data_IF_600258115011
#
_entry.id   IF_600258115011
#
_cell.length_a   1.000
_cell.length_b   1.000
_cell.length_c   1.000
_cell.angle_alpha   90.00
_cell.angle_beta   90.00
_cell.angle_gamma   90.00
#
_symmetry.space_group_name_H-M   'P 1'
#
loop_
_entity.id
_entity.type
_entity.pdbx_description
1 polymer ?
#
# COMPACT_ATOMS: atom_id res chain seq x y z
N UNK A 1 5.65 2.40 -17.06
CA UNK A 1 3.98 2.38 -17.17
C UNK A 1 3.51 1.68 -18.29
N UNK A 2 3.74 2.21 -19.44
CA UNK A 2 2.91 1.52 -21.10
C UNK A 2 3.01 0.21 -21.45
N UNK A 3 4.21 -0.97 -20.88
CA UNK A 3 4.68 -1.58 -21.09
C UNK A 3 3.86 -2.41 -20.06
N UNK A 4 3.63 -1.90 -18.82
CA UNK A 4 3.18 -2.97 -17.81
C UNK A 4 1.51 -2.73 -17.92
N UNK A 5 0.73 -1.52 -18.57
CA UNK A 5 -0.71 -1.40 -19.28
C UNK A 5 -0.64 -2.23 -20.72
N UNK A 6 0.47 -2.83 -21.06
CA UNK A 6 0.18 -3.62 -22.00
C UNK A 6 0.15 -5.45 -21.53
N UNK A 7 0.77 -5.37 -20.45
CA UNK A 7 0.98 -6.60 -20.33
C UNK A 7 -1.19 -6.72 -19.43
N UNK A 8 -1.11 -5.85 -18.48
CA UNK A 8 -2.30 -5.91 -17.90
C UNK A 8 -3.57 -6.30 -18.37
N UNK A 9 -3.97 -5.81 -20.16
CA UNK A 9 -4.51 -5.73 -21.04
C UNK A 9 -4.54 -7.42 -21.83
N UNK A 10 -3.25 -8.08 -22.04
CA UNK A 10 -2.60 -9.02 -22.46
C UNK A 10 -3.79 -9.59 -21.71
N UNK A 11 -3.20 -10.07 -20.32
CA UNK A 11 -3.56 -10.75 -18.93
C UNK A 11 -5.40 -10.68 -18.93
N UNK A 12 -6.12 -9.21 -19.55
CA UNK A 12 -7.05 -9.50 -19.46
C UNK A 12 -7.37 -9.40 -17.64
N UNK A 13 -6.62 -8.27 -17.08
CA UNK A 13 -6.86 -8.24 -15.58
C UNK A 13 -7.73 -6.73 -15.41
N UNK A 14 -7.85 -6.27 -16.35
CA UNK A 14 -8.14 -4.50 -16.21
C UNK A 14 -8.40 -4.22 -17.15
N UNK A 15 -9.56 -3.03 -17.66
CA UNK A 15 -9.53 -1.88 -18.45
C UNK A 15 -9.20 -0.81 -18.27
N UNK A 16 -7.51 -0.64 -18.82
CA UNK A 16 -7.04 0.99 -18.25
C UNK A 16 -7.38 2.32 -18.33
N UNK A 17 -7.39 2.84 -17.35
CA UNK A 17 -7.74 4.46 -17.58
C UNK A 17 -6.49 5.53 -17.44
N UNK A 18 -5.55 5.51 -18.83
CA UNK A 18 -4.97 6.40 -18.53
C UNK A 18 -5.06 7.89 -19.02
N UNK A 19 -4.17 8.87 -17.35
CA UNK A 19 -3.97 9.95 -17.47
C UNK A 19 -3.02 10.72 -18.10
N UNK A 20 -3.43 11.94 -19.02
CA UNK A 20 -2.22 12.53 -19.89
C UNK A 20 -2.27 12.85 -21.45
N UNK A 21 -1.32 13.65 -21.65
CA UNK A 21 -1.77 14.53 -23.55
C UNK A 21 -1.82 13.67 -24.18
N UNK A 22 -2.76 13.00 -24.83
CA UNK A 22 -3.03 12.37 -26.01
C UNK A 22 -1.07 11.89 -26.91
N UNK A 23 -1.13 13.02 -27.33
CA UNK A 23 0.03 13.08 -28.12
C UNK A 23 1.28 12.63 -28.02
N UNK A 24 1.39 12.60 -26.58
CA UNK A 24 2.60 12.04 -25.66
C UNK A 24 2.21 10.43 -25.63
N UNK A 25 1.67 10.22 -25.16
CA UNK A 25 0.85 8.92 -24.97
C UNK A 25 1.66 8.39 -25.84
N UNK A 26 0.56 8.94 -27.50
CA UNK A 26 0.39 8.11 -28.76
C UNK A 26 2.04 8.09 -28.85
N UNK A 27 2.87 8.95 -29.01
CA UNK A 27 4.28 8.93 -29.47
C UNK A 27 5.27 7.92 -28.58
N UNK A 28 5.02 7.67 -27.25
CA UNK A 28 6.03 6.57 -27.02
C UNK A 28 5.15 5.11 -27.05
N UNK A 29 3.68 4.57 -27.39
CA UNK A 29 3.46 3.79 -27.53
C UNK A 29 4.01 2.84 -28.47
N UNK A 30 4.35 4.08 -29.71
CA UNK A 30 5.02 3.83 -31.28
C UNK A 30 6.56 4.09 -30.76
N UNK A 31 6.92 4.56 -30.41
CA UNK A 31 8.12 4.16 -29.37
C UNK A 31 8.54 2.93 -28.63
N UNK A 32 8.23 2.62 -28.19
CA UNK A 32 8.03 1.56 -27.42
C UNK A 32 7.85 -0.15 -28.14
N UNK A 33 6.83 0.38 -29.16
CA UNK A 33 6.17 -0.63 -30.37
C UNK A 33 5.56 -1.71 -29.43
N UNK A 34 4.78 -0.58 -29.02
CA UNK A 34 3.40 -1.61 -28.66
C UNK A 34 1.99 -1.65 -28.86
N UNK A 35 1.48 -2.78 -29.00
CA UNK A 35 -0.11 -2.81 -29.69
C UNK A 35 -0.84 -2.06 -28.74
N UNK A 36 -0.85 -1.57 -27.96
CA UNK A 36 -1.95 -0.42 -27.37
C UNK A 36 -2.73 0.09 -28.18
N UNK A 37 -4.40 0.86 -28.52
CA UNK A 37 -5.11 1.37 -29.45
C UNK A 37 -5.86 2.05 -28.15
N UNK A 38 -5.82 3.58 -28.05
CA UNK A 38 -6.50 4.57 -27.01
C UNK A 38 -8.52 4.56 -27.89
N UNK A 39 -9.00 4.08 -26.65
CA UNK A 39 -10.34 3.57 -26.86
C UNK A 39 -11.04 2.40 -27.02
N UNK A 40 -9.65 1.90 -27.49
CA UNK A 40 -10.22 0.06 -27.93
C UNK A 40 -9.54 -0.88 -26.39
N UNK A 41 -8.00 -0.38 -26.01
CA UNK A 41 -7.59 -1.31 -25.04
C UNK A 41 -7.62 -0.65 -23.99
N UNK A 42 -7.54 0.76 -23.56
CA UNK A 42 -7.67 1.64 -22.48
C UNK A 42 -8.59 2.73 -23.13
N UNK A 43 -8.73 3.45 -21.51
CA UNK A 43 -9.56 5.07 -21.83
C UNK A 43 -8.30 5.60 -21.99
N UNK A 44 -8.68 6.92 -22.59
CA UNK A 44 -7.82 7.95 -22.04
C UNK A 44 -8.45 9.58 -21.85
N UNK A 45 -7.75 10.14 -20.35
CA UNK A 45 -8.25 10.85 -19.85
C UNK A 45 -7.15 12.27 -20.49
N UNK A 46 -7.83 13.49 -21.36
CA UNK A 46 -6.80 14.11 -21.58
C UNK A 46 -6.95 15.57 -20.24
N UNK A 47 -5.73 15.82 -19.10
CA UNK A 47 -5.83 16.79 -18.38
C UNK A 47 -6.27 18.08 -18.41
N UNK A 48 -5.93 18.75 -20.00
CA UNK A 48 -6.45 19.69 -20.16
C UNK A 48 -7.84 20.07 -21.19
N UNK A 49 -8.36 18.80 -21.40
CA UNK A 49 -9.35 19.14 -22.01
C UNK A 49 -10.85 17.73 -21.99
N UNK A 50 -10.53 17.44 -21.02
CA UNK A 50 -11.90 16.53 -20.24
C UNK A 50 -13.42 16.52 -19.97
N UNK A 51 -14.33 16.68 -20.87
CA UNK A 51 -15.58 16.52 -20.38
C UNK A 51 -16.07 16.98 -18.67
N UNK A 52 -15.56 15.98 -17.62
CA UNK A 52 -15.54 15.84 -16.70
C UNK A 52 -14.95 16.50 -15.96
N UNK A 53 -14.18 17.86 -16.76
CA UNK A 53 -13.16 18.28 -15.93
C UNK A 53 -13.95 19.49 -14.83
N UNK A 54 -14.89 19.76 -15.54
CA UNK A 54 -15.55 20.96 -14.66
C UNK A 54 -16.13 20.12 -12.97
N UNK A 55 -16.65 18.98 -13.57
CA UNK A 55 -17.65 18.08 -12.05
C UNK A 55 -16.39 18.04 -11.26
N UNK A 56 -14.89 17.50 -11.70
CA UNK A 56 -14.14 17.23 -10.38
C UNK A 56 -13.67 18.59 -10.00
N UNK A 57 -13.21 19.55 -11.10
CA UNK A 57 -12.93 20.64 -9.30
C UNK A 57 -14.16 21.30 -8.87
N UNK A 58 -15.40 21.01 -8.85
CA UNK A 58 -16.71 21.94 -8.65
C UNK A 58 -16.80 20.78 -7.39
N UNK A 59 -16.76 19.44 -7.42
CA UNK A 59 -16.50 18.87 -6.32
C UNK A 59 -15.24 18.63 -5.20
N UNK A 60 -14.46 18.38 -5.77
CA UNK A 60 -12.91 19.16 -5.15
C UNK A 60 -13.24 19.95 -4.28
N UNK A 61 -13.53 21.00 -4.56
CA UNK A 61 -14.41 22.43 -3.94
C UNK A 61 -15.16 22.28 -2.84
N UNK A 62 -16.02 21.40 -3.31
CA UNK A 62 -17.05 21.16 -2.20
C UNK A 62 -16.07 20.19 -0.80
N UNK A 63 -15.74 18.90 -0.99
CA UNK A 63 -14.92 18.25 -0.58
C UNK A 63 -13.75 19.26 0.74
N UNK A 64 -12.98 20.39 -0.12
CA UNK A 64 -11.88 20.92 0.61
C UNK A 64 -12.02 22.18 0.65
N UNK A 65 -13.28 23.20 0.43
CA UNK A 65 -13.44 24.23 0.49
C UNK A 65 -13.59 24.84 1.90
N UNK A 66 -13.78 24.10 2.57
CA UNK A 66 -13.57 24.31 4.14
C UNK A 66 -12.46 24.19 4.90
N UNK A 67 -11.47 24.06 4.08
CA UNK A 67 -9.75 23.60 4.31
C UNK A 67 -9.02 24.78 3.49
N UNK A 68 -9.97 25.68 2.97
CA UNK A 68 -8.88 26.91 2.63
C UNK A 68 -9.05 27.09 0.79
N UNK A 69 -9.31 25.64 0.09
CA UNK A 69 -9.45 25.35 -1.39
C UNK A 69 -10.19 26.15 -2.22
N UNK A 70 -10.16 27.69 -2.84
CA UNK A 70 -11.05 28.53 -3.26
C UNK A 70 -11.27 27.07 -4.85
N UNK A 71 -12.41 28.25 -5.59
CA UNK A 71 -12.86 27.23 -7.05
C UNK A 71 -11.72 27.31 -7.91
N UNK A 72 -10.98 28.64 -7.83
CA UNK A 72 -9.87 28.71 -8.98
C UNK A 72 -8.52 27.71 -8.71
N UNK A 73 -8.65 27.26 -6.92
CA UNK A 73 -7.23 26.65 -6.55
C UNK A 73 -8.28 25.33 -7.12
N UNK A 74 -8.66 24.92 -6.88
CA UNK A 74 -9.34 23.45 -7.55
C UNK A 74 -9.21 22.88 -8.82
N UNK A 75 -9.21 24.08 -9.68
CA UNK A 75 -9.08 24.41 -11.01
C UNK A 75 -7.75 23.77 -11.47
N UNK A 76 -6.86 24.90 -10.35
CA UNK A 76 -5.23 24.66 -10.76
C UNK A 76 -4.76 23.42 -9.95
N UNK A 77 -5.56 22.55 -9.16
CA UNK A 77 -4.64 21.67 -8.53
C UNK A 77 -4.64 20.29 -9.44
N UNK A 78 -6.35 20.72 -10.01
CA UNK A 78 -6.03 19.21 -11.09
C UNK A 78 -5.75 19.36 -11.97
N UNK A 79 -5.41 20.38 -12.59
CA UNK A 79 -4.27 20.23 -13.79
C UNK A 79 -3.33 20.46 -13.48
N UNK A 80 -2.57 19.68 -12.25
CA UNK A 80 -1.12 19.53 -11.92
C UNK A 80 -1.04 18.56 -11.78
N UNK A 81 -2.16 17.80 -11.10
CA UNK A 81 -1.77 16.34 -10.29
C UNK A 81 -2.71 15.23 -11.15
N UNK A 82 -1.83 14.38 -12.10
CA UNK A 82 -2.77 13.17 -12.65
C UNK A 82 -3.28 12.35 -11.31
N UNK A 83 -2.43 12.57 -10.59
CA UNK A 83 -2.79 11.40 -9.56
C UNK A 83 -4.48 12.05 -8.41
N UNK A 84 -4.45 13.75 -8.36
CA UNK A 84 -5.70 14.37 -8.04
C UNK A 84 -6.56 13.76 -9.24
N UNK A 85 -6.92 13.79 -10.32
CA UNK A 85 -7.85 13.62 -10.97
C UNK A 85 -8.18 12.26 -11.02
N UNK A 86 -6.59 11.22 -10.90
CA UNK A 86 -7.24 9.49 -10.46
C UNK A 86 -8.31 9.16 -8.90
N UNK A 87 -7.62 10.28 -8.42
CA UNK A 87 -8.53 9.98 -7.16
C UNK A 87 -10.31 10.64 -7.08
N UNK A 88 -10.42 11.78 -7.75
CA UNK A 88 -11.30 12.71 -7.97
C UNK A 88 -12.31 11.65 -9.18
N UNK A 89 -11.88 10.67 -10.05
CA UNK A 89 -12.12 9.28 -10.90
C UNK A 89 -12.73 8.37 -9.79
N UNK A 90 -11.79 8.19 -8.82
CA UNK A 90 -12.35 6.66 -7.88
C UNK A 90 -13.86 7.85 -7.26
N UNK A 91 -13.53 8.57 -6.51
CA UNK A 91 -14.45 9.86 -6.07
C UNK A 91 -16.06 9.48 -6.37
N UNK A 92 -15.73 9.70 -7.56
CA UNK A 92 -16.72 9.90 -8.94
C UNK A 92 -17.76 8.62 -8.62
N UNK A 93 -17.20 7.73 -9.03
CA UNK A 93 -17.32 6.01 -9.37
C UNK A 93 -16.76 6.22 -10.85
N UNK A 94 -16.36 6.86 -11.66
CA UNK A 94 -15.78 6.48 -13.29
C UNK A 94 -14.37 5.57 -12.91
N UNK A 95 -13.71 5.23 -11.70
CA UNK A 95 -13.01 3.92 -12.26
C UNK A 95 -12.99 3.73 -10.36
N UNK A 96 -12.61 1.98 -10.57
CA UNK A 96 -12.71 1.07 -9.58
C UNK A 96 -11.41 0.95 -8.67
N UNK A 97 -10.31 1.51 -9.13
CA UNK A 97 -8.80 1.22 -8.20
C UNK A 97 -8.15 2.39 -9.05
N UNK A 98 -6.69 2.80 -8.38
CA UNK A 98 -6.12 3.69 -8.89
C UNK A 98 -4.63 3.11 -8.49
N UNK A 99 -3.84 2.89 -9.32
CA UNK A 99 -2.71 3.00 -9.58
C UNK A 99 -1.45 3.81 -9.61
N UNK A 100 -0.87 5.00 -8.71
CA UNK A 100 -0.35 6.00 -8.75
C UNK A 100 1.27 6.21 -8.38
N UNK A 101 2.08 7.04 -8.07
CA UNK A 101 3.43 7.15 -7.65
C UNK A 101 4.82 6.70 -8.49
N UNK A 102 4.59 6.72 -9.73
CA UNK A 102 5.54 6.12 -10.24
C UNK A 102 6.46 7.31 -10.87
N UNK A 103 5.93 8.65 -10.39
CA UNK A 103 6.92 10.04 -10.53
C UNK A 103 6.37 11.24 -9.08
N UNK A 104 7.33 11.37 -8.90
CA UNK A 104 6.89 12.49 -7.33
C UNK A 104 7.25 11.42 -5.65
N UNK A 105 6.87 12.47 -5.08
CA UNK A 105 7.21 11.75 -3.66
C UNK A 105 6.19 11.13 -3.53
N UNK A 106 6.02 10.21 -2.57
CA UNK A 106 5.04 9.26 -2.17
C UNK A 106 4.24 10.20 -1.02
N UNK A 107 5.14 10.87 -0.10
CA UNK A 107 3.78 11.29 0.46
C UNK A 107 2.76 12.86 -0.19
N UNK A 108 3.21 13.15 -1.34
CA UNK A 108 2.90 14.32 -1.81
C UNK A 108 1.20 13.26 -3.01
N UNK A 109 1.58 12.26 -3.03
CA UNK A 109 0.54 11.13 -3.65
C UNK A 109 -0.64 10.87 -2.44
N UNK A 110 0.41 10.73 -1.68
CA UNK A 110 -0.85 10.28 0.02
C UNK A 110 -1.59 11.53 0.16
N UNK A 111 -1.24 12.42 -0.02
CA UNK A 111 -1.84 13.80 0.72
C UNK A 111 -3.51 14.13 -0.15
N UNK A 112 -3.33 13.47 -1.92
CA UNK A 112 -4.83 13.97 -2.46
C UNK A 112 -5.34 12.23 -2.31
N UNK A 113 -4.93 11.37 -1.63
CA UNK A 113 -5.62 10.03 -1.61
C UNK A 113 -5.88 10.41 -0.16
N UNK A 114 -5.77 11.07 1.00
CA UNK A 114 -6.24 11.43 2.13
C UNK A 114 -7.24 12.38 1.73
N UNK A 115 -7.34 13.40 0.86
CA UNK A 115 -8.01 14.34 0.97
C UNK A 115 -9.55 14.19 0.19
N UNK A 116 -9.55 13.48 -1.12
CA UNK A 116 -10.77 12.74 -1.63
C UNK A 116 -10.90 11.25 -0.87
N UNK A 117 -10.13 10.33 -1.12
CA UNK A 117 -10.50 8.97 -0.76
C UNK A 117 -10.76 9.03 0.84
N UNK A 118 -10.31 9.32 1.36
CA UNK A 118 -10.36 9.49 3.01
C UNK A 118 -10.00 7.68 3.84
N UNK A 119 -10.18 7.54 5.19
CA UNK A 119 -9.70 6.41 5.63
C UNK A 119 -10.79 5.68 5.34
N UNK A 120 -10.89 3.91 5.68
CA UNK A 120 -11.94 3.44 5.74
C UNK A 120 -12.45 3.57 7.19
N UNK A 121 -13.80 3.27 6.81
CA UNK A 121 -14.56 3.28 8.25
C UNK A 121 -14.01 2.65 9.51
N UNK A 122 -13.19 1.69 8.98
CA UNK A 122 -12.09 0.83 10.31
C UNK A 122 -11.42 0.86 10.21
N UNK A 123 -10.60 1.97 9.81
CA UNK A 123 -9.27 2.26 9.62
C UNK A 123 -9.26 3.73 10.65
N UNK A 124 -8.13 4.03 10.86
CA UNK A 124 -7.85 5.18 12.40
C UNK A 124 -6.13 5.71 11.32
N UNK A 125 -5.35 4.79 10.82
CA UNK A 125 -4.24 5.34 10.19
C UNK A 125 -4.25 4.82 8.34
N UNK A 126 -3.47 5.71 7.49
CA UNK A 126 -2.87 4.84 7.06
C UNK A 126 -1.63 4.02 7.01
N UNK A 127 -0.93 3.11 6.34
CA UNK A 127 -0.67 2.47 6.17
C UNK A 127 0.04 2.12 5.16
N UNK A 128 1.47 1.29 5.28
CA UNK A 128 2.16 0.36 3.74
C UNK A 128 2.90 -0.91 4.13
N UNK A 129 2.27 -1.89 3.55
CA UNK A 129 2.63 -3.03 3.51
C UNK A 129 3.84 -3.25 1.80
N UNK A 130 4.68 -4.00 2.02
CA UNK A 130 5.20 -4.92 0.83
C UNK A 130 5.38 -6.21 1.38
N UNK A 131 5.28 -7.04 0.46
CA UNK A 131 5.74 -8.62 0.50
C UNK A 131 6.58 -9.07 -0.52
N UNK A 132 7.33 -9.88 0.12
CA UNK A 132 9.03 -10.61 -0.33
C UNK A 132 8.24 -12.20 -0.50
N UNK A 133 8.10 -12.45 -2.01
CA UNK A 133 7.60 -14.11 -1.93
C UNK A 133 8.97 -14.55 -2.74
N UNK A 134 9.79 -14.70 -1.32
CA UNK A 134 11.00 -15.89 -1.39
C UNK A 134 10.74 -17.25 -1.80
N UNK A 135 11.55 -17.92 -2.05
CA UNK A 135 11.49 -19.62 -2.88
C UNK A 135 10.63 -20.37 -1.50
N UNK A 136 11.17 -20.35 0.01
CA UNK A 136 10.27 -20.70 0.94
C UNK A 136 9.59 -20.32 1.60
N UNK A 137 9.41 -19.36 1.62
CA UNK A 137 7.91 -18.24 2.16
C UNK A 137 7.63 -16.81 1.81
N UNK A 138 6.85 -16.92 2.34
CA UNK A 138 6.44 -15.60 2.04
C UNK A 138 6.16 -14.29 3.24
N UNK A 139 7.11 -12.76 2.98
CA UNK A 139 7.22 -12.70 4.20
C UNK A 139 6.34 -11.18 3.80
N UNK A 140 5.56 -10.25 4.52
CA UNK A 140 5.18 -9.47 4.47
C UNK A 140 5.86 -8.55 5.80
N UNK A 141 5.87 -6.90 5.21
CA UNK A 141 6.64 -6.03 6.43
C UNK A 141 6.02 -4.23 6.35
N UNK A 142 5.35 -4.50 6.99
CA UNK A 142 5.07 -2.84 7.93
C UNK A 142 5.65 -2.08 8.66
N UNK A 143 5.30 -0.98 9.08
CA UNK A 143 4.90 0.11 7.75
C UNK A 143 6.06 0.40 7.31
N UNK A 144 6.19 0.54 5.68
CA UNK A 144 7.04 1.04 4.68
C UNK A 144 7.55 2.78 4.34
N UNK A 145 6.38 2.98 4.20
CA UNK A 145 6.30 4.40 4.00
C UNK A 145 5.48 5.56 4.60
N UNK A 146 4.43 5.39 5.31
CA UNK A 146 3.69 6.46 6.06
C UNK A 146 3.96 6.53 7.38
N UNK A 147 4.10 5.43 8.05
CA UNK A 147 4.04 6.22 9.46
C UNK A 147 5.55 6.20 9.93
N UNK A 148 6.39 7.44 10.34
CA UNK A 148 7.61 7.63 10.41
C UNK A 148 7.82 6.71 12.39
N UNK A 149 7.07 7.32 12.97
CA UNK A 149 7.46 6.52 14.76
C UNK A 149 5.90 6.28 14.87
N UNK A 150 5.18 5.29 14.31
CA UNK A 150 3.71 4.98 14.95
C UNK A 150 3.71 5.01 16.98
N UNK A 151 2.67 5.24 17.47
CA UNK A 151 1.97 5.13 19.00
C UNK A 151 1.93 3.21 18.61
N UNK A 152 1.61 2.57 20.16
CA UNK A 152 1.09 1.26 20.19
C UNK A 152 -0.04 1.36 19.71
N UNK A 153 -0.66 1.87 19.78
CA UNK A 153 -1.79 2.50 19.78
C UNK A 153 -2.19 1.80 18.16
N UNK A 154 -1.73 3.01 16.87
CA UNK A 154 -1.62 3.34 15.69
C UNK A 154 -0.61 1.60 15.28
N UNK A 155 0.17 1.27 16.11
CA UNK A 155 1.19 -0.42 15.44
C UNK A 155 -0.02 -1.17 15.71
N UNK A 156 -1.39 -1.65 16.72
CA UNK A 156 -1.99 -2.45 16.92
C UNK A 156 -2.82 -2.06 15.61
N UNK A 157 -3.86 -1.03 15.02
CA UNK A 157 -4.03 -0.88 13.87
C UNK A 157 -3.50 -1.03 12.87
N UNK A 158 -2.79 -0.86 12.36
CA UNK A 158 -1.29 -1.46 11.22
C UNK A 158 -1.37 -2.39 11.30
N UNK A 159 -1.35 -3.11 11.98
CA UNK A 159 -0.67 -4.61 12.22
C UNK A 159 -2.05 -5.69 12.00
N UNK A 160 -3.62 -5.04 12.30
CA UNK A 160 -5.18 -5.30 11.87
C UNK A 160 -5.05 -5.24 10.67
N UNK A 161 -4.75 -3.95 9.95
CA UNK A 161 -5.20 -4.03 8.36
C UNK A 161 -4.47 -4.59 7.84
N UNK A 162 -3.24 -4.82 8.18
CA UNK A 162 -2.04 -5.96 7.67
C UNK A 162 -2.34 -7.37 7.31
N UNK A 163 -3.03 -7.47 8.82
CA UNK A 163 -3.11 -9.02 8.53
C UNK A 163 -4.61 -9.42 8.06
N UNK A 164 -5.53 -8.42 7.74
CA UNK A 164 -6.91 -8.42 6.88
C UNK A 164 -6.26 -8.42 5.42
N UNK A 165 -5.50 -7.48 5.48
CA UNK A 165 -4.82 -7.68 3.49
C UNK A 165 -4.32 -9.31 3.11
N UNK A 166 -3.09 -9.61 4.28
CA UNK A 166 -2.46 -10.99 4.46
C UNK A 166 -3.89 -12.37 4.23
N UNK A 167 -4.68 -12.51 4.67
CA UNK A 167 -5.87 -13.06 4.42
C UNK A 167 -6.66 -12.65 3.21
N UNK A 168 -6.85 -11.66 2.28
CA UNK A 168 -7.42 -11.23 1.27
C UNK A 168 -6.40 -12.57 0.40
N UNK A 169 -5.10 -12.57 0.23
CA UNK A 169 -4.02 -13.12 -0.27
C UNK A 169 -3.98 -14.65 -0.19
N UNK A 170 -5.44 -14.84 0.68
CA UNK A 170 -5.65 -16.39 1.24
C UNK A 170 -4.33 -17.30 2.16
N UNK A 171 -3.81 -15.96 2.87
CA UNK A 171 -2.84 -16.78 3.60
C UNK A 171 -3.27 -16.24 5.35
N UNK A 172 -3.02 -17.31 5.88
CA UNK A 172 -3.19 -16.99 7.83
C UNK A 172 -2.30 -15.64 7.95
N UNK A 173 -2.60 -15.26 8.65
CA UNK A 173 -1.43 -14.21 9.16
C UNK A 173 -0.70 -14.74 10.72
N UNK A 174 0.29 -14.71 10.77
CA UNK A 174 1.39 -14.86 11.67
C UNK A 174 2.33 -13.84 12.07
N UNK A 175 1.73 -13.29 13.01
CA UNK A 175 2.34 -11.85 13.12
C UNK A 175 3.47 -11.80 14.34
N UNK A 176 4.89 -11.43 14.05
CA UNK A 176 5.82 -10.69 14.79
C UNK A 176 5.71 -9.28 15.21
N UNK A 177 5.83 -8.67 15.94
CA UNK A 177 6.02 -7.34 16.46
C UNK A 177 7.17 -7.21 17.16
N UNK A 178 7.58 -6.56 15.96
CA UNK A 178 9.83 -6.77 15.81
C UNK A 178 10.35 -5.76 16.52
N UNK A 179 11.48 -6.16 17.37
CA UNK A 179 12.24 -5.18 18.23
C UNK A 179 13.29 -5.97 18.26
N UNK A 180 14.49 -4.53 19.23
CA UNK A 180 15.78 -5.07 19.78
C UNK A 180 15.79 -6.04 21.10
N UNK A 181 14.58 -6.21 21.28
CA UNK A 181 14.24 -6.72 23.00
C UNK A 181 13.46 -8.14 22.35
N UNK A 182 13.64 -8.81 23.44
CA UNK A 182 12.70 -10.12 23.95
C UNK A 182 11.87 -10.45 24.99
N UNK A 183 11.02 -10.32 24.32
CA UNK A 183 9.55 -10.60 25.63
C UNK A 183 9.82 -9.90 27.02
N UNK A 184 10.45 -8.24 27.29
CA UNK A 184 10.57 -7.83 28.46
C UNK A 184 12.38 -7.54 28.72
N UNK A 185 13.07 -8.10 27.64
CA UNK A 185 15.06 -7.99 28.07
C UNK A 185 14.70 -6.13 28.55
N UNK A 186 13.85 -5.45 27.75
CA UNK A 186 14.56 -4.10 27.46
C UNK A 186 13.39 -3.28 28.08
N UNK A 187 14.09 -2.13 29.09
CA UNK A 187 13.04 -0.80 29.18
C UNK A 187 12.96 0.28 28.49
N UNK A 188 13.63 0.72 27.10
CA UNK A 188 14.11 1.29 26.30
C UNK A 188 12.68 1.56 26.00
N UNK A 189 12.26 2.88 25.71
CA UNK A 189 10.98 3.32 25.00
C UNK A 189 10.61 2.33 23.73
N UNK A 190 11.14 2.67 22.17
CA UNK A 190 11.11 1.36 21.65
C UNK A 190 10.54 -0.24 21.66
N UNK A 191 11.20 -1.11 22.96
CA UNK A 191 10.88 -2.45 22.97
C UNK A 191 9.42 -1.78 23.83
N UNK A 192 9.28 -1.02 24.72
CA UNK A 192 7.63 -1.05 25.42
C UNK A 192 6.61 -0.65 24.34
N UNK A 193 7.14 0.13 23.79
CA UNK A 193 6.12 0.66 22.48
C UNK A 193 5.55 -0.67 22.04
N UNK A 194 6.25 -1.56 21.23
CA UNK A 194 5.97 -2.82 20.75
C UNK A 194 5.21 -4.19 21.70
N UNK A 195 5.73 -3.89 22.66
CA UNK A 195 5.01 -4.42 23.82
C UNK A 195 3.82 -4.27 24.61
N UNK A 196 3.28 -2.71 24.56
CA UNK A 196 1.84 -2.26 24.33
C UNK A 196 1.23 -2.77 23.28
N UNK A 197 1.83 -2.75 21.78
CA UNK A 197 0.93 -2.81 20.96
C UNK A 197 0.55 -4.57 21.04
N UNK A 198 1.52 -4.83 21.66
CA UNK A 198 1.08 -6.30 21.61
C UNK A 198 0.25 -6.68 22.68
N UNK A 199 0.39 -6.35 23.54
CA UNK A 199 -0.92 -6.02 24.93
C UNK A 199 -2.37 -5.62 24.34
N UNK A 200 -2.19 -4.66 23.47
CA UNK A 200 -3.45 -3.92 22.78
C UNK A 200 -4.17 -5.17 21.69
N UNK A 201 -3.34 -5.83 20.91
CA UNK A 201 -3.13 -6.66 20.12
C UNK A 201 -4.45 -7.82 20.22
N UNK A 202 -3.74 -8.56 22.20
CA UNK A 202 -4.25 -9.56 22.64
C UNK A 202 -5.89 -9.29 23.03
N UNK A 203 -6.29 -7.93 23.38
CA UNK A 203 -7.85 -7.32 23.40
C UNK A 203 -8.37 -7.11 23.00
N UNK A 204 -7.80 -6.54 21.57
CA UNK A 204 -8.81 -6.35 20.67
C UNK A 204 -9.16 -7.05 19.47
N UNK A 205 -8.15 -8.17 19.26
CA UNK A 205 -8.19 -8.98 17.99
C UNK A 205 -7.48 -10.23 18.92
N UNK A 206 -8.53 -10.88 19.98
CA UNK A 206 -7.47 -12.33 20.63
C UNK A 206 -7.18 -13.55 19.19
N UNK A 207 -8.22 -13.61 18.36
CA UNK A 207 -8.14 -14.47 17.07
C UNK A 207 -6.52 -14.48 16.49
N UNK A 208 -6.17 -13.28 16.54
CA UNK A 208 -4.93 -13.13 15.61
C UNK A 208 -3.63 -13.65 16.23
N UNK A 209 -3.40 -14.43 15.83
CA UNK A 209 -1.55 -15.03 15.64
C UNK A 209 -0.71 -14.23 16.23
N UNK A 210 -0.23 -13.42 16.95
CA UNK A 210 0.43 -12.05 17.22
C UNK A 210 1.09 -12.49 18.55
N UNK A 211 2.78 -12.10 18.33
CA UNK A 211 3.36 -12.51 19.44
C UNK A 211 4.93 -11.54 19.81
N UNK A 212 5.20 -11.45 20.38
CA UNK A 212 6.13 -10.05 21.07
C UNK A 212 5.85 -9.34 21.59
N UNK A 213 6.94 -8.25 22.01
CA UNK A 213 8.34 -7.98 21.19
C UNK A 213 9.07 -9.11 21.31
N UNK A 214 9.65 -9.37 19.65
CA UNK A 214 10.87 -10.08 19.69
C UNK A 214 11.88 -9.70 18.45
N UNK A 215 13.09 -10.39 18.52
CA UNK A 215 14.48 -10.56 17.67
C UNK A 215 14.10 -11.10 16.48
N UNK A 216 14.16 -10.74 15.76
CA UNK A 216 14.35 -11.38 13.81
C UNK A 216 14.13 -12.61 13.88
N UNK A 217 15.37 -12.71 14.54
CA UNK A 217 15.85 -14.40 14.23
C UNK A 217 14.45 -15.62 15.21
N UNK A 218 13.94 -14.90 16.12
CA UNK A 218 12.70 -15.45 17.14
C UNK A 218 11.50 -14.97 16.52
N UNK A 219 11.48 -14.14 15.25
CA UNK A 219 10.44 -14.27 14.37
C UNK A 219 10.36 -15.34 13.58
N UNK A 220 11.27 -15.58 12.93
CA UNK A 220 11.27 -16.22 11.52
C UNK A 220 11.46 -17.96 11.95
N UNK A 221 12.02 -18.34 13.33
CA UNK A 221 12.67 -19.70 13.92
C UNK A 221 12.23 -19.87 15.15
N UNK A 222 10.95 -20.82 15.07
CA UNK A 222 9.93 -20.70 15.89
C UNK A 222 11.20 -21.61 17.55
N UNK A 223 12.32 -22.56 17.06
CA UNK A 223 12.99 -23.15 18.48
C UNK A 223 13.48 -21.92 19.02
N UNK A 224 14.08 -21.06 18.33
CA UNK A 224 15.03 -19.51 19.02
C UNK A 224 13.78 -19.13 19.85
N UNK A 225 12.82 -18.99 19.03
CA UNK A 225 11.26 -18.29 20.03
C UNK A 225 11.15 -19.02 21.68
N UNK A 226 10.58 -20.64 21.34
CA UNK A 226 10.71 -21.48 21.91
C UNK A 226 11.59 -20.78 23.59
N UNK A 227 13.04 -21.24 22.85
CA UNK A 227 14.02 -20.85 24.09
C UNK A 227 14.02 -19.92 25.17
N UNK A 228 13.04 -19.08 24.55
CA UNK A 228 12.58 -17.77 25.56
C UNK A 228 11.39 -17.60 26.56
N UNK A 229 10.51 -18.04 25.16
CA UNK A 229 8.81 -18.19 25.96
C UNK A 229 8.58 -19.65 25.14
N UNK A 230 8.67 -20.57 26.11
CA UNK A 230 7.64 -22.08 25.62
C UNK A 230 6.88 -22.09 25.33
N UNK A 231 5.74 -20.87 26.19
CA UNK A 231 4.38 -20.97 25.56
C UNK A 231 3.95 -19.93 24.24
N UNK A 232 4.63 -19.50 23.61
CA UNK A 232 4.45 -19.19 22.17
C UNK A 232 3.00 -19.43 21.79
N UNK A 233 2.05 -18.51 21.64
CA UNK A 233 0.85 -18.61 20.82
C UNK A 233 1.39 -18.64 19.10
N UNK A 234 2.52 -18.13 18.49
CA UNK A 234 3.01 -18.19 17.21
C UNK A 234 3.46 -19.73 16.92
N UNK A 235 2.88 -20.03 16.18
CA UNK A 235 3.24 -21.45 15.90
C UNK A 235 3.93 -21.55 14.08
N UNK A 236 5.13 -22.11 13.85
CA UNK A 236 6.06 -21.65 12.88
C UNK A 236 7.22 -20.45 12.85
N UNK A 237 7.00 -20.21 11.62
CA UNK A 237 7.60 -18.45 11.00
C UNK A 237 6.52 -17.94 10.40
N UNK A 238 7.18 -16.81 11.60
CA UNK A 238 6.10 -15.28 11.25
C UNK A 238 6.53 -15.42 9.57
N UNK A 239 5.03 -14.85 9.11
CA UNK A 239 4.42 -14.14 8.01
C UNK A 239 4.57 -12.47 7.64
N UNK A 240 4.19 -11.81 8.56
CA UNK A 240 4.05 -10.63 8.61
C UNK A 240 4.95 -9.59 10.16
N UNK A 241 5.78 -9.19 9.64
CA UNK A 241 6.89 -8.18 10.55
C UNK A 241 6.37 -6.98 10.82
N UNK A 242 6.45 -6.81 11.45
CA UNK A 242 5.66 -5.22 12.32
C UNK A 242 6.97 -4.56 13.01
N UNK A 243 7.32 -4.08 12.42
CA UNK A 243 8.48 -2.67 12.72
C UNK A 243 8.28 -1.39 13.76
N UNK A 244 8.84 -1.13 14.57
CA UNK A 244 8.72 -0.11 15.24
C UNK A 244 8.74 0.94 14.71
N UNK A 245 9.35 1.72 13.45
CA UNK A 245 9.19 3.24 12.95
C UNK A 245 9.81 2.30 11.51
N UNK A 246 9.26 3.66 10.96
CA UNK A 246 9.24 3.31 9.27
C UNK A 246 11.23 3.24 8.66
N UNK A 247 11.70 3.65 9.36
CA UNK A 247 13.42 3.50 9.32
C UNK A 247 13.88 1.57 9.28
N UNK A 248 13.46 1.42 10.23
CA UNK A 248 13.57 0.03 10.55
C UNK A 248 12.71 -0.80 9.25
N UNK A 249 11.56 -0.72 9.10
CA UNK A 249 10.83 -1.16 7.81
C UNK A 249 11.41 -1.25 6.88
N UNK A 250 11.56 0.03 6.23
CA UNK A 250 12.61 0.25 5.03
C UNK A 250 13.87 -0.04 4.98
N UNK A 251 14.34 -0.29 5.58
CA UNK A 251 15.86 -0.94 5.44
C UNK A 251 15.44 -2.20 5.78
N UNK A 252 14.99 -2.99 6.69
CA UNK A 252 14.76 -4.15 6.27
C UNK A 252 13.89 -5.34 4.97
N UNK A 253 13.08 -4.07 4.70
CA UNK A 253 12.54 -4.76 3.50
C UNK A 253 13.77 -4.63 2.40
N UNK A 254 13.95 -3.48 2.12
CA UNK A 254 15.28 -3.61 0.97
C UNK A 254 16.79 -4.17 1.46
N UNK A 255 17.11 -4.79 2.42
CA UNK A 255 18.20 -5.25 2.58
C UNK A 255 17.44 -7.26 2.51
N UNK A 256 16.57 -7.43 3.05
CA UNK A 256 15.90 -8.53 2.65
C UNK A 256 15.83 -9.03 1.34
N UNK A 257 14.85 -7.92 0.50
CA UNK A 257 14.50 -8.27 -0.80
C UNK A 257 16.00 -8.38 -2.08
N UNK A 258 17.36 -8.17 -1.24
CA UNK A 258 18.41 -7.89 -1.74
C UNK A 258 19.35 -9.44 -1.69
N UNK A 259 19.10 -10.25 -0.55
CA UNK A 259 20.11 -10.84 0.24
C UNK A 259 18.68 -12.14 -0.04
N UNK A 260 17.36 -11.97 -0.19
CA UNK A 260 16.97 -13.37 -0.34
C UNK A 260 16.52 -13.87 -1.72
N UNK A 261 17.29 -13.69 -2.36
CA UNK A 261 17.42 -13.75 -3.97
C UNK A 261 16.58 -13.17 -5.21
N UNK A 262 16.59 -14.09 -6.08
CA UNK A 262 15.24 -13.68 -6.85
C UNK A 262 13.66 -13.64 -6.65
N UNK A 263 13.33 -13.21 -5.42
CA UNK A 263 12.15 -13.29 -4.84
C UNK A 263 11.07 -12.32 -5.72
N UNK A 264 9.99 -12.22 -5.96
CA UNK A 264 8.67 -11.64 -6.01
C UNK A 264 8.94 -10.47 -5.06
N UNK A 265 8.60 -8.84 -5.57
CA UNK A 265 8.40 -7.88 -4.51
C UNK A 265 6.90 -7.85 -4.66
N UNK A 266 5.80 -7.42 -4.40
CA UNK A 266 4.53 -6.79 -4.37
C UNK A 266 4.64 -5.69 -3.43
N UNK A 267 3.70 -4.44 -3.83
CA UNK A 267 3.52 -3.27 -2.99
C UNK A 267 4.54 -2.38 -3.54
N UNK A 268 4.50 -0.97 -3.11
CA UNK A 268 3.80 -1.07 -1.81
C UNK A 268 1.91 -0.77 -1.73
N UNK A 269 1.47 -1.98 -0.94
CA UNK A 269 0.29 -1.85 -0.69
C UNK A 269 -0.03 -0.85 0.30
N UNK A 270 -1.11 -0.13 -0.18
CA UNK A 270 -1.49 1.02 0.90
C UNK A 270 -2.80 0.81 1.48
N UNK A 271 -2.51 0.80 2.64
CA UNK A 271 -3.78 0.32 3.90
C UNK A 271 -4.28 1.09 4.35
N UNK A 272 -5.54 0.91 4.83
CA UNK A 272 -6.33 1.67 5.81
C UNK A 272 -7.49 2.42 4.74
N UNK A 273 -7.24 3.02 3.45
CA UNK A 273 -7.84 4.21 2.44
C UNK A 273 -9.17 3.16 2.21
N UNK A 274 -10.55 4.16 2.19
CA UNK A 274 -11.62 3.91 1.83
C UNK A 274 -11.97 2.91 0.23
N UNK A 275 -11.11 3.21 -0.41
CA UNK A 275 -11.21 2.11 -1.82
C UNK A 275 -9.48 1.75 -2.08
N UNK A 276 -9.76 1.05 -3.08
CA UNK A 276 -8.53 0.35 -3.60
C UNK A 276 -7.07 1.20 -4.42
N UNK A 277 -6.38 2.19 -4.05
CA UNK A 277 -5.59 2.66 -3.85
C UNK A 277 -3.99 2.50 -3.66
N UNK A 278 -3.26 2.65 -4.40
CA UNK A 278 -1.88 1.91 -4.11
C UNK A 278 -1.11 3.08 -4.79
N UNK A 279 -0.02 3.47 -3.82
CA UNK A 279 0.95 4.47 -4.72
C UNK A 279 2.64 3.54 -4.29
N UNK A 280 2.96 3.55 -5.97
CA UNK A 280 3.96 2.91 -6.09
C UNK A 280 5.06 3.94 -6.04
N UNK A 281 6.34 3.26 -6.41
CA UNK A 281 7.47 4.05 -6.11
C UNK A 281 8.44 4.52 -7.75
N UNK A 282 9.07 5.23 -7.91
CA UNK A 282 9.52 5.31 -9.43
C UNK A 282 10.69 4.29 -9.79
N UNK A 283 11.08 3.46 -8.92
CA UNK A 283 11.98 2.02 -9.02
C UNK A 283 10.86 1.10 -9.38
N UNK A 284 9.27 0.97 -9.22
CA UNK A 284 8.68 0.12 -10.17
C UNK A 284 9.25 -0.59 -10.97
N UNK A 285 9.13 -1.65 -11.17
CA UNK A 285 9.17 -2.60 -12.78
C UNK A 285 8.01 -2.46 -12.97
N UNK A 286 7.95 -3.31 -14.20
CA UNK A 286 7.00 -3.49 -15.45
C UNK A 286 6.36 -4.72 -14.57
N UNK A 287 6.56 -5.55 -14.01
CA UNK A 287 5.65 -6.59 -13.43
C UNK A 287 5.33 -6.37 -12.08
N UNK A 288 6.08 -5.62 -11.51
CA UNK A 288 5.46 -4.86 -9.86
C UNK A 288 4.06 -4.20 -10.20
N UNK A 289 4.53 -3.44 -11.45
CA UNK A 289 2.97 -2.55 -11.82
C UNK A 289 1.88 -3.60 -12.20
N UNK A 290 2.16 -5.08 -12.80
CA UNK A 290 1.18 -5.75 -12.80
C UNK A 290 0.63 -6.42 -12.14
N UNK A 291 1.76 -7.23 -11.37
CA UNK A 291 1.28 -7.31 -9.97
C UNK A 291 -0.03 -6.68 -8.75
N UNK A 292 0.62 -5.21 -9.23
CA UNK A 292 -0.42 -4.11 -8.21
C UNK A 292 -1.48 -4.12 -8.77
N UNK A 293 -1.71 -4.04 -9.88
CA UNK A 293 -3.23 -3.88 -10.89
C UNK A 293 -4.15 -5.68 -10.05
N UNK A 294 -3.51 -6.12 -10.23
CA UNK A 294 -4.15 -7.36 -9.88
C UNK A 294 -4.78 -7.47 -8.47
N UNK A 295 -3.92 -7.05 -7.35
CA UNK A 295 -4.38 -6.62 -6.06
C UNK A 295 -5.07 -5.87 -6.15
N UNK A 296 -5.02 -4.61 -6.94
CA UNK A 296 -6.24 -3.63 -7.05
C UNK A 296 -7.43 -3.89 -7.53
N UNK A 297 -7.12 -4.61 -8.60
CA UNK A 297 -8.56 -5.58 -9.04
C UNK A 297 -9.15 -6.64 -8.13
N UNK A 298 -8.67 -7.16 -7.62
CA UNK A 298 -9.25 -8.34 -6.34
C UNK A 298 -9.14 -7.36 -4.92
N UNK A 299 -9.15 -6.45 -4.48
CA UNK A 299 -9.65 -5.73 -3.62
C UNK A 299 -11.05 -4.95 -4.06
N UNK A 300 -11.14 -4.41 -5.60
CA UNK A 300 -12.40 -3.69 -5.47
C UNK A 300 -13.41 -5.00 -5.91
N UNK A 301 -12.97 -6.15 -6.68
CA UNK A 301 -14.00 -7.07 -6.83
C UNK A 301 -14.76 -7.73 -5.29
N UNK A 302 -13.71 -7.51 -4.12
CA UNK A 302 -14.25 -7.66 -2.76
C UNK A 302 -15.42 -6.66 -2.26
N UNK A 303 -15.34 -5.43 -2.78
CA UNK A 303 -16.09 -4.43 -2.21
C UNK A 303 -17.36 -4.02 -2.59
N UNK A 304 -17.70 -4.99 -4.01
CA UNK A 304 -18.71 -5.01 -4.58
C UNK A 304 -19.54 -6.25 -4.35
#
# INVERSE_FOLDING_TARGET
MLRAVQGVVDEGLARPILIGRPHVIQMRIEKAGLRLRSGVDFELINPEDDPRYRAYHEEYHALRGRDGVTPDMAKVALRRSNTLIGTMLMHMGDADALLCGTVGRFEAHLEHVRDVIGLAPDAKVFAAMNALMLEKHTLFITDTFVNDDPSAEELAVITQLAAKEIARFGLHPKVALMSHSMFGSSTRPSARKMREAAAILARVAPELEVEGEMQGDAALDEDVRRHFLPNTKLAGSANLLVMPTLDAANIAFNLLKMTGGQGVTVGPILLGAAKPVHILNPQATTRRIVNMTAVAVAEAGAIR
#
